data_IF_012553390377
#
_entry.id   IF_012553390377
#
_cell.length_a   1.000
_cell.length_b   1.000
_cell.length_c   1.000
_cell.angle_alpha   90.00
_cell.angle_beta   90.00
_cell.angle_gamma   90.00
#
_symmetry.space_group_name_H-M   'P 1'
#
loop_
_entity.id
_entity.type
_entity.pdbx_description
1 polymer ?
#
# COMPACT_ATOMS: atom_id res chain seq x y z
N UNK A 1 -58.83 47.62 12.22
CA UNK A 1 -58.44 47.57 11.38
C UNK A 1 -56.57 47.00 11.73
N UNK A 2 -56.81 45.62 11.04
CA UNK A 2 -55.32 45.11 11.38
C UNK A 2 -54.36 46.04 10.64
N UNK A 3 -53.55 46.24 11.38
CA UNK A 3 -52.30 46.66 11.00
C UNK A 3 -51.26 45.56 9.66
N UNK A 4 -51.67 46.34 8.48
CA UNK A 4 -51.28 45.68 7.52
C UNK A 4 -49.45 45.82 7.61
N UNK A 5 -49.32 47.20 7.92
CA UNK A 5 -48.07 47.67 7.86
C UNK A 5 -46.97 46.90 8.30
N UNK A 6 -47.06 46.15 9.68
CA UNK A 6 -46.32 45.42 10.46
C UNK A 6 -46.03 43.87 9.73
N UNK A 7 -46.54 44.02 9.23
CA UNK A 7 -46.70 42.17 8.11
C UNK A 7 -45.50 42.38 7.43
N UNK A 8 -45.37 43.50 6.35
CA UNK A 8 -44.62 43.67 5.39
C UNK A 8 -43.21 43.81 6.12
N UNK A 9 -42.89 44.92 6.92
CA UNK A 9 -41.63 45.23 7.54
C UNK A 9 -40.91 43.97 8.00
N UNK A 10 -41.90 43.27 9.22
CA UNK A 10 -41.04 42.16 9.20
C UNK A 10 -40.93 40.63 8.26
N UNK A 11 -41.61 40.79 6.82
CA UNK A 11 -41.13 39.77 6.26
C UNK A 11 -39.90 40.25 5.11
N UNK A 12 -39.48 41.76 5.23
CA UNK A 12 -38.76 42.19 4.55
C UNK A 12 -37.44 42.04 5.29
N UNK A 13 -37.38 42.26 6.63
CA UNK A 13 -36.88 41.94 7.34
C UNK A 13 -35.95 40.65 7.39
N UNK A 14 -36.85 39.28 7.36
CA UNK A 14 -36.83 38.14 7.60
C UNK A 14 -36.05 37.70 6.24
N UNK A 15 -36.34 38.38 5.37
CA UNK A 15 -35.52 38.16 3.81
C UNK A 15 -34.33 39.10 3.43
N UNK A 16 -34.41 39.75 4.56
CA UNK A 16 -32.96 40.45 4.12
C UNK A 16 -31.98 39.81 5.39
N UNK A 17 -32.53 38.50 6.00
CA UNK A 17 -31.91 38.37 7.28
C UNK A 17 -31.05 36.42 6.38
N UNK A 18 -32.11 35.81 5.66
CA UNK A 18 -31.92 34.59 4.50
C UNK A 18 -31.25 35.11 3.75
N UNK A 19 -31.27 36.37 3.07
CA UNK A 19 -30.68 36.47 2.00
C UNK A 19 -29.37 37.11 1.93
N UNK A 20 -28.63 37.14 2.86
CA UNK A 20 -27.24 37.97 3.51
C UNK A 20 -26.56 36.79 4.07
N UNK A 21 -26.29 35.74 3.31
CA UNK A 21 -25.11 34.92 3.40
C UNK A 21 -23.92 35.59 2.59
N UNK A 22 -22.77 35.89 3.59
CA UNK A 22 -21.81 36.56 2.90
C UNK A 22 -21.14 35.88 1.75
N UNK A 23 -21.09 36.12 0.28
CA UNK A 23 -21.25 35.46 -1.10
C UNK A 23 -19.45 35.48 -1.08
N UNK A 24 -19.17 35.93 -0.25
CA UNK A 24 -17.53 36.02 -0.22
C UNK A 24 -17.01 34.90 0.56
N UNK A 25 -17.88 34.42 1.57
CA UNK A 25 -17.36 33.24 2.55
C UNK A 25 -17.25 32.14 2.11
N UNK A 26 -18.66 32.17 1.13
CA UNK A 26 -18.71 30.77 0.84
C UNK A 26 -17.90 30.77 -0.79
N UNK A 27 -17.82 31.77 -1.27
CA UNK A 27 -16.89 31.31 -2.62
C UNK A 27 -15.28 31.52 -2.45
N UNK A 28 -14.83 31.87 -0.89
CA UNK A 28 -13.56 31.56 -0.78
C UNK A 28 -13.39 29.99 0.13
N UNK A 29 -14.23 29.78 0.76
CA UNK A 29 -14.18 28.36 1.73
C UNK A 29 -14.35 26.94 0.28
N UNK A 30 -15.23 27.39 -0.66
CA UNK A 30 -15.22 26.06 -1.57
C UNK A 30 -13.97 26.71 -2.56
N UNK A 31 -13.81 27.67 -3.03
CA UNK A 31 -12.06 27.47 -3.89
C UNK A 31 -10.77 26.72 -2.51
N UNK A 32 -10.68 26.97 -1.58
CA UNK A 32 -9.82 26.68 -0.57
C UNK A 32 -9.77 25.09 -0.54
N UNK A 33 -10.93 25.14 -0.14
CA UNK A 33 -11.53 22.81 -0.24
C UNK A 33 -11.15 22.21 -1.46
N UNK A 34 -11.15 23.13 -2.52
CA UNK A 34 -10.95 22.82 -4.13
C UNK A 34 -9.74 22.61 -4.24
N UNK A 35 -8.62 23.50 -3.58
CA UNK A 35 -7.59 23.50 -4.10
C UNK A 35 -6.87 23.12 -3.41
N UNK A 36 -6.97 22.42 -2.12
CA UNK A 36 -6.51 21.22 -0.91
C UNK A 36 -7.02 20.41 -1.48
N UNK A 37 -8.28 19.73 -2.49
CA UNK A 37 -8.60 18.48 -2.39
C UNK A 37 -7.46 18.53 -3.59
N UNK A 38 -7.27 19.00 -4.63
CA UNK A 38 -6.75 18.91 -5.85
C UNK A 38 -4.98 18.70 -5.35
N UNK A 39 -4.52 19.40 -4.66
CA UNK A 39 -2.96 19.07 -4.15
C UNK A 39 -3.02 17.34 -3.49
N UNK A 40 -4.31 17.33 -2.78
CA UNK A 40 -4.37 16.07 -2.09
C UNK A 40 -4.34 14.61 -3.68
N UNK A 41 -5.33 15.01 -4.37
CA UNK A 41 -5.15 14.05 -5.24
C UNK A 41 -3.83 13.81 -6.63
N UNK A 42 -3.16 15.29 -6.66
CA UNK A 42 -1.43 15.30 -7.44
C UNK A 42 -0.37 14.18 -6.59
N UNK A 43 -0.61 14.98 -4.91
CA UNK A 43 0.56 13.99 -4.14
C UNK A 43 0.17 12.63 -3.89
N UNK A 44 -1.05 12.15 -4.31
CA UNK A 44 -1.85 10.74 -3.97
C UNK A 44 -1.33 9.90 -5.95
N UNK A 45 -1.21 10.85 -6.61
CA UNK A 45 -0.73 10.15 -7.97
C UNK A 45 1.04 10.02 -8.05
N UNK A 46 1.60 10.63 -7.03
CA UNK A 46 2.81 10.46 -7.14
C UNK A 46 3.60 9.37 -6.35
N UNK A 47 2.58 8.86 -5.04
CA UNK A 47 3.09 8.01 -4.34
C UNK A 47 3.31 6.66 -4.98
N UNK A 48 3.82 6.19 -4.91
CA UNK A 48 4.19 4.41 -5.62
C UNK A 48 3.79 3.14 -4.57
N UNK A 49 3.00 3.06 -5.02
CA UNK A 49 2.46 1.49 -4.05
C UNK A 49 3.16 0.23 -4.51
N UNK A 50 3.38 0.00 -3.39
CA UNK A 50 4.33 -0.95 -3.72
C UNK A 50 3.35 -2.28 -3.57
N UNK A 51 3.37 -3.35 -4.33
CA UNK A 51 2.97 -4.15 -4.53
C UNK A 51 3.68 -5.67 -3.69
N UNK A 52 2.83 -6.31 -3.15
CA UNK A 52 3.68 -7.37 -2.29
C UNK A 52 2.97 -8.47 -3.17
N UNK A 53 3.65 -9.07 -3.46
CA UNK A 53 3.48 -10.62 -4.08
C UNK A 53 3.60 -11.64 -3.19
N UNK A 54 2.27 -12.35 -2.41
CA UNK A 54 2.83 -13.26 -1.78
C UNK A 54 2.75 -14.77 -2.46
N UNK A 55 4.11 -15.30 -1.93
CA UNK A 55 4.08 -17.04 -2.68
C UNK A 55 4.72 -18.02 -1.62
N UNK A 56 4.40 -19.22 -1.51
CA UNK A 56 4.55 -20.36 -0.87
C UNK A 56 6.43 -20.47 -1.46
N UNK A 57 7.14 -20.55 -0.56
CA UNK A 57 8.48 -21.15 -0.37
C UNK A 57 9.17 -22.13 0.05
N UNK A 58 9.82 -23.17 -0.66
CA UNK A 58 9.99 -24.39 0.19
C UNK A 58 11.62 -24.25 -0.14
N UNK A 59 12.38 -24.61 1.32
CA UNK A 59 13.48 -24.60 1.54
C UNK A 59 14.72 -25.93 0.76
N UNK A 60 15.12 -25.63 0.01
CA UNK A 60 15.90 -26.65 -0.61
C UNK A 60 17.25 -27.35 -0.04
N UNK A 61 17.71 -26.34 0.94
CA UNK A 61 19.14 -27.04 0.96
C UNK A 61 20.04 -25.72 1.28
N UNK A 62 20.99 -25.96 2.14
CA UNK A 62 21.75 -24.53 2.91
C UNK A 62 22.93 -24.74 2.39
N UNK A 63 23.93 -23.70 1.61
CA UNK A 63 24.75 -23.80 0.86
C UNK A 63 26.10 -23.95 1.99
N UNK A 64 27.42 -24.45 2.12
CA UNK A 64 28.63 -24.05 2.90
C UNK A 64 28.92 -22.77 3.35
N UNK A 65 28.46 -21.94 2.68
CA UNK A 65 28.75 -20.43 2.90
C UNK A 65 27.17 -20.27 4.19
N UNK A 66 26.87 -20.99 4.57
CA UNK A 66 25.25 -20.82 5.49
C UNK A 66 24.04 -20.15 4.90
N UNK A 67 24.31 -19.87 3.45
CA UNK A 67 23.26 -18.95 2.42
C UNK A 67 22.27 -20.25 2.46
N UNK A 68 20.76 -20.31 2.93
CA UNK A 68 19.70 -20.77 2.25
C UNK A 68 19.34 -20.43 1.60
N UNK A 69 18.95 -21.96 0.11
CA UNK A 69 18.20 -21.51 -0.97
C UNK A 69 16.86 -22.05 -0.83
N UNK A 70 16.19 -21.54 -1.48
CA UNK A 70 14.19 -21.84 -1.41
C UNK A 70 14.07 -21.51 -2.42
N UNK A 71 13.52 -22.55 -3.19
CA UNK A 71 12.50 -22.11 -4.68
C UNK A 71 10.82 -21.90 -3.90
N UNK A 72 10.63 -20.91 -4.79
CA UNK A 72 9.61 -20.27 -4.49
C UNK A 72 8.45 -20.34 -5.97
N UNK A 73 7.24 -20.50 -5.79
CA UNK A 73 6.36 -20.95 -6.45
C UNK A 73 5.32 -19.49 -6.91
N UNK A 74 5.37 -19.16 -7.82
CA UNK A 74 4.95 -17.71 -7.94
C UNK A 74 3.95 -17.93 -8.83
N UNK A 75 2.84 -17.50 -8.86
CA UNK A 75 1.46 -17.49 -9.43
C UNK A 75 1.88 -16.83 -11.66
N UNK A 76 1.60 -17.38 -12.23
CA UNK A 76 2.29 -17.21 -13.43
C UNK A 76 1.78 -15.71 -13.48
N UNK A 77 0.59 -15.16 -13.37
CA UNK A 77 0.33 -13.69 -13.92
C UNK A 77 1.19 -12.86 -13.43
N UNK A 78 2.53 -12.90 -12.06
CA UNK A 78 3.51 -11.83 -11.75
C UNK A 78 4.68 -12.34 -12.75
N UNK A 79 4.42 -13.02 -13.02
CA UNK A 79 6.03 -13.68 -14.37
C UNK A 79 6.44 -11.80 -14.84
N UNK A 80 5.99 -10.87 -15.67
CA UNK A 80 6.06 -9.94 -15.87
C UNK A 80 6.90 -8.57 -14.49
N UNK A 81 6.45 -8.74 -13.61
CA UNK A 81 6.65 -8.10 -12.75
C UNK A 81 7.94 -8.76 -11.89
N UNK A 82 8.09 -9.71 -11.53
CA UNK A 82 8.77 -10.41 -10.74
C UNK A 82 10.44 -10.60 -11.68
N UNK A 83 11.86 -9.63 -11.18
CA UNK A 83 13.05 -10.16 -11.99
C UNK A 83 13.52 -10.52 -10.92
N UNK A 84 15.10 -11.21 -11.51
CA UNK A 84 16.26 -10.94 -10.70
C UNK A 84 16.77 -10.04 -9.45
N UNK A 85 17.29 -9.98 -9.06
CA UNK A 85 17.74 -9.34 -7.62
C UNK A 85 17.06 -8.70 -6.88
N UNK A 86 15.18 -8.81 -6.68
CA UNK A 86 14.56 -8.53 -6.64
C UNK A 86 14.33 -8.70 -4.71
N UNK A 87 14.24 -7.69 -3.79
CA UNK A 87 14.66 -7.95 -2.39
C UNK A 87 13.22 -8.96 -2.15
N UNK A 88 13.48 -10.25 -1.27
CA UNK A 88 12.10 -10.92 -0.81
C UNK A 88 12.60 -10.92 0.82
N UNK A 89 11.28 -11.07 1.11
CA UNK A 89 11.18 -11.02 2.80
C UNK A 89 10.18 -12.40 2.91
N UNK A 90 10.54 -12.91 3.67
CA UNK A 90 9.86 -14.48 4.20
C UNK A 90 9.38 -14.49 5.90
N UNK A 91 8.71 -15.28 5.64
CA UNK A 91 7.75 -15.50 7.45
C UNK A 91 8.51 -17.42 7.35
N UNK A 92 9.31 -18.17 7.84
CA UNK A 92 9.48 -19.00 8.18
C UNK A 92 8.02 -19.71 9.37
N UNK A 93 7.67 -20.92 8.83
CA UNK A 93 6.26 -21.58 9.53
C UNK A 93 6.71 -21.78 11.04
N UNK A 94 6.06 -21.44 12.14
CA UNK A 94 6.68 -21.60 13.45
C UNK A 94 7.28 -20.94 14.13
N UNK A 95 7.56 -19.71 13.13
CA UNK A 95 8.51 -18.71 13.46
C UNK A 95 8.15 -17.32 13.93
N UNK A 96 7.58 -16.76 14.83
CA UNK A 96 7.06 -15.46 15.10
C UNK A 96 7.85 -14.45 14.18
N UNK A 97 7.64 -14.02 13.39
CA UNK A 97 8.16 -12.43 12.65
C UNK A 97 8.33 -11.31 13.50
N UNK A 98 7.65 -11.29 14.41
CA UNK A 98 7.11 -9.97 15.97
C UNK A 98 8.39 -10.25 16.23
N UNK A 99 9.18 -11.36 16.90
CA UNK A 99 10.18 -11.83 17.16
C UNK A 99 11.55 -11.80 17.19
N UNK A 100 11.50 -12.25 15.90
CA UNK A 100 13.07 -12.67 15.09
C UNK A 100 13.04 -11.63 14.01
N UNK A 101 12.30 -10.97 13.31
CA UNK A 101 12.03 -9.96 12.36
C UNK A 101 12.01 -11.01 11.23
N UNK A 102 11.90 -10.51 10.14
CA UNK A 102 11.09 -10.78 8.22
C UNK A 102 13.34 -11.19 7.51
N UNK A 103 13.51 -12.43 7.71
CA UNK A 103 14.61 -12.83 6.79
C UNK A 103 14.60 -11.89 5.51
N UNK A 104 16.15 -11.18 5.20
CA UNK A 104 15.72 -10.63 3.81
C UNK A 104 16.81 -11.91 3.24
N UNK A 105 15.90 -11.92 1.65
CA UNK A 105 16.70 -12.42 0.51
C UNK A 105 16.42 -11.86 -0.56
N UNK A 106 17.20 -12.61 -1.35
CA UNK A 106 16.79 -12.00 -3.01
C UNK A 106 16.83 -12.97 -3.99
N UNK A 107 16.38 -13.03 -5.03
CA UNK A 107 15.78 -13.48 -6.31
C UNK A 107 17.21 -13.84 -6.64
N UNK A 108 17.32 -14.67 -7.17
CA UNK A 108 18.87 -15.41 -7.92
C UNK A 108 18.88 -15.43 -9.21
N UNK A 109 17.67 -16.51 -9.53
CA UNK A 109 16.83 -17.17 -10.85
C UNK A 109 15.48 -17.29 -10.82
N UNK A 110 15.00 -17.01 -12.43
CA UNK A 110 13.63 -17.60 -12.56
C UNK A 110 13.72 -18.26 -13.53
N UNK A 111 13.06 -19.43 -13.10
CA UNK A 111 12.44 -20.17 -14.26
C UNK A 111 11.28 -20.10 -15.35
N UNK A 112 11.67 -19.91 -16.66
CA UNK A 112 10.50 -19.63 -17.72
C UNK A 112 9.93 -21.05 -17.46
N UNK A 113 9.82 -22.08 -17.19
CA UNK A 113 9.41 -23.12 -16.92
C UNK A 113 7.71 -23.04 -15.88
N UNK A 114 6.75 -23.33 -16.82
CA UNK A 114 5.38 -23.42 -16.07
C UNK A 114 4.86 -24.84 -15.46
N UNK A 115 4.74 -24.54 -14.02
CA UNK A 115 4.55 -25.62 -13.06
C UNK A 115 2.76 -25.43 -13.13
N UNK A 116 2.42 -26.55 -13.34
CA UNK A 116 0.85 -26.88 -13.55
C UNK A 116 0.47 -27.12 -12.02
N UNK A 117 -0.19 -26.70 -10.95
CA UNK A 117 -0.58 -27.33 -9.47
C UNK A 117 -1.91 -26.93 -9.42
N UNK A 118 -2.73 -27.93 -9.08
CA UNK A 118 -3.97 -27.66 -8.88
C UNK A 118 -5.10 -26.99 -10.21
N UNK A 119 -4.92 -26.96 -11.09
CA UNK A 119 -5.30 -26.14 -12.21
C UNK A 119 -4.73 -25.24 -12.20
N UNK A 120 -3.78 -24.40 -11.75
CA UNK A 120 -3.39 -22.80 -11.51
C UNK A 120 -1.49 -23.28 -12.37
N UNK A 121 -1.36 -22.35 -13.04
CA UNK A 121 -0.29 -22.06 -13.45
C UNK A 121 0.85 -21.44 -12.64
N UNK A 122 1.86 -21.52 -12.43
CA UNK A 122 3.05 -21.06 -11.48
C UNK A 122 3.86 -21.36 -12.10
N UNK A 123 5.47 -20.82 -11.97
CA UNK A 123 6.46 -20.41 -12.18
C UNK A 123 7.62 -20.49 -11.24
N UNK A 124 9.37 -21.49 -11.05
CA UNK A 124 9.48 -21.36 -10.18
C UNK A 124 11.03 -20.27 -10.14
N UNK A 125 10.92 -19.64 -8.90
CA UNK A 125 11.94 -18.83 -9.03
C UNK A 125 13.30 -19.46 -7.96
N UNK A 126 14.50 -19.10 -7.79
CA UNK A 126 15.23 -19.69 -7.02
C UNK A 126 15.75 -18.17 -6.16
N UNK A 127 15.82 -18.73 -4.78
CA UNK A 127 15.68 -17.39 -3.41
C UNK A 127 16.67 -17.59 -2.96
N UNK A 128 17.65 -16.73 -2.44
CA UNK A 128 19.10 -17.16 -1.72
C UNK A 128 18.56 -15.85 -0.56
N UNK A 129 18.77 -16.98 0.75
CA UNK A 129 18.71 -16.17 2.07
C UNK A 129 19.68 -15.70 2.66
N UNK A 130 20.69 -14.62 2.87
CA UNK A 130 21.83 -14.42 3.59
C UNK A 130 21.54 -14.60 4.54
N UNK A 131 21.57 -15.82 5.79
CA UNK A 131 21.18 -16.09 7.23
C UNK A 131 22.76 -15.09 7.61
N UNK A 132 22.71 -13.94 7.96
CA UNK A 132 23.22 -12.96 8.43
C UNK A 132 22.21 -13.25 9.58
N UNK A 133 22.56 -13.53 10.80
CA UNK A 133 21.66 -13.41 12.03
C UNK A 133 21.56 -11.79 12.17
N UNK A 134 20.42 -10.99 12.55
CA UNK A 134 20.58 -9.87 13.06
C UNK A 134 20.87 -9.73 14.17
N UNK A 135 22.27 -9.34 14.37
CA UNK A 135 22.89 -8.86 15.83
C UNK A 135 22.37 -8.31 16.39
N UNK A 136 21.01 -8.63 17.15
CA UNK A 136 21.18 -7.84 18.35
C UNK A 136 22.01 -7.36 19.84
N UNK A 137 22.72 -6.53 18.72
CA UNK A 137 23.49 -6.16 20.06
C UNK A 137 23.32 -4.76 20.39
N UNK A 138 22.14 -4.96 21.23
CA UNK A 138 21.88 -3.43 22.29
C UNK A 138 20.89 -3.82 22.96
N UNK A 139 22.05 -5.06 24.20
CA UNK A 139 21.00 -4.80 25.40
C UNK A 139 22.01 -4.27 26.79
N UNK A 140 22.32 -3.08 26.67
CA UNK A 140 22.54 -2.62 28.35
C UNK A 140 21.74 -1.08 28.34
#
# INVERSE_FOLDING_TARGET
>A
MADFNNIELRSEKVRNIIGKVPPEIIRTGIGDITVILLILILAAFFIPYPENIKATATVTGTDVTGCIHAEVLIPYRYITKVKKEMPVEMEFEGYEAGRYGYPHGKIVNCANTITVMEGNNFFKAEIIINNKPVSYTHLR
#
